data_IF_681045392888
#
_entry.id   IF_681045392888
#
_cell.length_a   1.000
_cell.length_b   1.000
_cell.length_c   1.000
_cell.angle_alpha   90.00
_cell.angle_beta   90.00
_cell.angle_gamma   90.00
#
_symmetry.space_group_name_H-M   'P 1'
#
loop_
_entity.id
_entity.type
_entity.pdbx_description
1 polymer ?
#
# COMPACT_ATOMS: atom_id res chain seq x y z
N UNK A 1 2.67 14.03 -2.54
CA UNK A 1 3.36 13.06 -2.62
C UNK A 1 3.05 12.04 -4.47
N UNK A 2 3.90 12.07 -4.99
CA UNK A 2 3.65 10.95 -6.27
C UNK A 2 3.78 9.56 -5.90
N UNK A 3 3.73 8.66 -6.50
CA UNK A 3 3.47 7.67 -6.66
C UNK A 3 4.60 6.89 -6.72
N UNK A 4 6.09 7.47 -7.37
CA UNK A 4 6.48 7.37 -7.58
C UNK A 4 7.71 7.39 -5.86
N UNK A 5 7.50 8.40 -5.60
CA UNK A 5 7.94 8.70 -4.01
C UNK A 5 7.50 7.72 -2.94
N UNK A 6 6.38 7.24 -3.17
CA UNK A 6 5.61 6.40 -2.12
C UNK A 6 6.37 4.82 -2.60
N UNK A 7 6.46 4.64 -4.23
CA UNK A 7 6.85 3.58 -3.92
C UNK A 7 8.57 3.34 -3.37
N UNK A 8 9.42 4.54 -3.61
CA UNK A 8 10.49 4.48 -2.73
C UNK A 8 10.64 4.70 -1.20
N UNK A 9 9.48 5.28 -0.58
CA UNK A 9 9.57 5.19 0.49
C UNK A 9 8.78 3.99 1.37
N UNK A 10 8.03 3.12 0.33
CA UNK A 10 7.94 1.26 1.00
C UNK A 10 8.78 0.90 1.24
N UNK A 11 10.08 1.02 -0.17
CA UNK A 11 11.33 0.21 0.01
C UNK A 11 12.46 0.04 0.78
N UNK A 12 12.09 1.50 1.60
CA UNK A 12 12.83 1.50 2.72
C UNK A 12 12.38 0.92 4.28
N UNK A 13 11.18 0.20 4.21
CA UNK A 13 10.36 -0.36 5.58
C UNK A 13 11.74 -1.64 4.91
N UNK A 14 12.16 -1.69 6.10
CA UNK A 14 13.19 -2.95 6.43
C UNK A 14 12.68 -4.22 6.00
N UNK A 15 13.57 -5.06 5.07
CA UNK A 15 13.36 -6.08 4.67
C UNK A 15 12.35 -6.41 3.34
N UNK A 16 11.99 -4.64 2.84
CA UNK A 16 11.23 -5.28 1.78
C UNK A 16 11.54 -3.85 0.54
N UNK A 17 13.31 -3.95 0.62
CA UNK A 17 13.48 -3.26 -0.31
C UNK A 17 13.66 -3.91 -1.91
N UNK A 18 13.19 -5.21 -1.51
CA UNK A 18 12.91 -5.88 -3.47
C UNK A 18 12.02 -6.26 -3.35
N UNK A 19 10.72 -6.02 -2.17
CA UNK A 19 9.47 -6.95 -2.07
C UNK A 19 8.24 -5.53 -2.31
N UNK A 20 8.59 -4.61 -3.00
CA UNK A 20 7.32 -3.90 -3.04
C UNK A 20 7.21 -3.48 -4.58
N UNK A 21 6.20 -3.55 -4.95
CA UNK A 21 5.64 -3.35 -6.88
C UNK A 21 4.07 -3.06 -6.74
N UNK A 22 4.05 -1.91 -7.94
CA UNK A 22 2.88 -1.42 -8.19
C UNK A 22 1.52 -2.37 -8.83
N UNK A 23 0.52 -2.48 -8.00
CA UNK A 23 -0.12 -3.53 -8.46
C UNK A 23 0.22 -5.24 -8.01
N UNK A 24 0.78 -5.85 -9.24
CA UNK A 24 0.56 -6.94 -8.84
C UNK A 24 2.09 -7.19 -9.70
N UNK A 25 3.05 -8.45 -9.31
CA UNK A 25 4.19 -9.11 -10.01
C UNK A 25 3.85 -9.78 -10.78
N UNK A 26 4.45 -9.80 -12.13
CA UNK A 26 4.27 -10.82 -13.17
C UNK A 26 3.84 -12.31 -12.96
N UNK A 27 3.65 -13.04 -13.36
CA UNK A 27 3.44 -14.64 -13.07
C UNK A 27 4.88 -15.31 -12.62
N UNK A 28 4.67 -15.75 -12.27
CA UNK A 28 5.70 -16.31 -11.82
C UNK A 28 7.12 -15.69 -10.76
N UNK A 29 7.09 -14.69 -10.68
CA UNK A 29 7.75 -13.95 -10.30
C UNK A 29 8.10 -13.08 -8.69
N UNK A 30 6.93 -13.59 -7.95
CA UNK A 30 6.09 -12.82 -6.65
C UNK A 30 7.65 -13.16 -5.18
N UNK A 31 7.93 -12.34 -5.16
CA UNK A 31 8.86 -12.91 -3.83
C UNK A 31 8.26 -13.96 -2.59
N UNK A 32 9.14 -14.40 -2.03
CA UNK A 32 8.08 -15.10 -0.61
C UNK A 32 7.67 -14.08 -0.11
N UNK A 33 6.43 -14.38 0.82
CA UNK A 33 5.62 -13.73 1.81
C UNK A 33 6.71 -13.23 2.72
N UNK A 34 6.65 -12.27 3.44
CA UNK A 34 5.62 -11.16 3.37
C UNK A 34 6.25 -10.39 2.26
N UNK A 35 5.32 -9.71 1.05
CA UNK A 35 5.57 -8.49 0.51
C UNK A 35 4.57 -7.24 0.52
N UNK A 36 4.23 -6.48 -0.12
CA UNK A 36 3.71 -4.92 -0.34
C UNK A 36 3.42 -4.93 -2.00
N UNK A 37 2.42 -4.66 -2.20
CA UNK A 37 1.92 -4.34 -3.60
C UNK A 37 1.01 -2.80 -3.13
N UNK A 38 0.93 -2.19 -3.86
CA UNK A 38 0.30 -0.61 -4.07
C UNK A 38 -0.68 -0.09 -5.24
N UNK A 39 -1.33 0.19 -5.47
CA UNK A 39 -2.28 0.65 -6.31
C UNK A 39 -3.22 1.82 -6.10
N UNK A 40 -3.61 2.84 -7.45
CA UNK A 40 -4.52 3.55 -7.03
C UNK A 40 -5.99 2.84 -7.15
N UNK A 41 -6.80 3.09 -6.61
CA UNK A 41 -8.18 2.25 -6.04
C UNK A 41 -8.95 3.29 -7.16
N UNK A 42 -8.93 4.65 -6.47
CA UNK A 42 -10.09 5.34 -7.76
C UNK A 42 -8.95 7.02 -7.11
N UNK A 43 -10.10 8.03 -7.10
CA UNK A 43 -9.49 9.77 -6.80
C UNK A 43 -11.02 10.06 -6.21
N UNK A 44 -10.60 11.26 -5.51
CA UNK A 44 -11.06 11.74 -4.22
C UNK A 44 -10.74 13.16 -4.60
N UNK A 45 -10.98 13.76 -5.84
CA UNK A 45 -10.33 14.95 -6.38
C UNK A 45 -11.24 16.35 -5.55
N UNK A 46 -10.91 16.93 -5.13
CA UNK A 46 -11.20 18.37 -4.66
C UNK A 46 -11.36 19.57 -5.83
N UNK A 47 -12.46 20.01 -5.84
CA UNK A 47 -12.84 20.61 -7.08
C UNK A 47 -14.05 21.72 -6.89
N UNK A 48 -14.63 22.54 -8.11
CA UNK A 48 -15.53 23.54 -7.50
C UNK A 48 -16.03 24.08 -9.55
N UNK A 49 -17.64 24.21 -9.73
CA UNK A 49 -17.73 24.41 -11.03
C UNK A 49 -16.92 23.48 -11.97
N UNK A 50 -17.43 21.96 -11.73
CA UNK A 50 -16.99 21.04 -12.75
C UNK A 50 -15.18 21.35 -13.15
N UNK A 51 -14.43 22.20 -12.51
CA UNK A 51 -13.04 22.04 -12.33
C UNK A 51 -12.17 21.40 -11.50
N UNK A 52 -11.64 20.30 -11.37
CA UNK A 52 -10.20 19.91 -10.82
C UNK A 52 -9.56 20.84 -10.33
N UNK A 53 -9.76 21.45 -8.77
CA UNK A 53 -8.89 22.17 -8.70
C UNK A 53 -7.18 21.09 -8.13
N UNK A 54 -7.51 20.65 -7.60
CA UNK A 54 -6.25 19.28 -6.75
C UNK A 54 -6.80 17.66 -7.30
N UNK A 55 -5.87 17.04 -7.56
CA UNK A 55 -6.44 15.62 -7.96
C UNK A 55 -5.89 15.22 -7.11
N UNK A 56 -6.27 14.09 -6.24
CA UNK A 56 -6.31 13.43 -5.16
C UNK A 56 -6.21 11.71 -5.95
N UNK A 57 -5.43 10.97 -5.49
CA UNK A 57 -5.54 9.57 -5.57
C UNK A 57 -5.55 8.85 -4.30
N UNK A 58 -6.63 8.21 -4.27
CA UNK A 58 -7.09 7.16 -3.29
C UNK A 58 -5.91 5.64 -3.41
N UNK A 59 -4.96 5.47 -2.70
CA UNK A 59 -4.56 4.37 -2.94
C UNK A 59 -4.61 3.26 -1.78
N UNK A 60 -4.70 2.18 -2.05
CA UNK A 60 -4.39 0.90 -1.63
C UNK A 60 -2.98 0.51 -1.31
N UNK A 61 -2.70 0.19 -0.42
CA UNK A 61 -1.18 -0.35 -0.04
C UNK A 61 -1.38 -1.25 0.67
N UNK A 62 -1.62 -2.70 0.30
CA UNK A 62 -1.63 -3.72 0.73
C UNK A 62 -0.59 -4.95 0.96
N UNK A 63 -0.12 -5.20 2.25
CA UNK A 63 0.70 -6.21 2.52
C UNK A 63 -0.03 -7.34 2.85
N UNK A 64 0.79 -8.40 1.64
CA UNK A 64 0.67 -10.03 2.22
C UNK A 64 1.49 -10.70 2.95
N UNK A 65 0.93 -11.50 3.83
CA UNK A 65 2.12 -12.58 4.99
C UNK A 65 1.05 -13.81 5.24
N UNK A 66 1.94 -14.54 5.69
CA UNK A 66 1.32 -15.90 5.89
C UNK A 66 1.02 -15.93 6.94
N UNK A 67 1.97 -15.71 7.74
CA UNK A 67 1.09 -15.66 9.24
C UNK A 67 0.64 -14.18 10.22
N UNK A 68 -0.09 -13.99 11.02
CA UNK A 68 -0.40 -12.39 11.05
C UNK A 68 0.82 -11.67 11.93
N UNK A 69 1.55 -11.06 10.82
CA UNK A 69 2.33 -9.73 10.57
C UNK A 69 2.44 -8.48 11.78
N UNK A 70 1.83 -8.37 12.95
CA UNK A 70 2.13 -7.36 13.55
C UNK A 70 3.05 -6.27 13.35
N UNK A 71 4.06 -6.90 13.43
CA UNK A 71 5.68 -6.41 13.29
C UNK A 71 5.75 -5.47 11.99
N UNK A 72 5.01 -6.11 10.57
CA UNK A 72 5.45 -5.42 9.37
C UNK A 72 4.19 -4.43 9.42
N UNK A 73 3.05 -4.56 9.67
CA UNK A 73 2.09 -3.53 9.62
C UNK A 73 2.71 -2.66 10.57
N UNK A 74 3.00 -2.44 12.12
CA UNK A 74 3.74 -1.63 12.48
C UNK A 74 4.56 -0.89 11.63
N UNK A 75 5.42 -1.48 10.86
CA UNK A 75 6.41 -0.29 10.19
C UNK A 75 5.82 0.54 8.57
N UNK A 76 4.73 -0.52 8.71
CA UNK A 76 3.94 0.51 7.42
C UNK A 76 3.42 1.74 7.67
N UNK A 77 3.01 1.28 9.27
CA UNK A 77 2.04 2.65 9.74
C UNK A 77 2.81 3.71 10.32
N UNK A 78 4.20 3.16 10.65
CA UNK A 78 5.00 4.17 11.62
C UNK A 78 5.37 5.05 10.51
N UNK A 79 5.68 4.23 9.08
CA UNK A 79 6.03 5.00 7.83
C UNK A 79 5.25 6.02 7.45
N UNK A 80 3.53 6.06 7.30
CA UNK A 80 3.26 6.28 6.74
C UNK A 80 2.69 7.69 7.89
N UNK A 81 2.88 7.75 9.75
CA UNK A 81 2.81 8.67 9.91
C UNK A 81 4.01 9.81 10.06
N UNK A 82 5.31 9.10 10.15
CA UNK A 82 6.35 9.93 9.61
C UNK A 82 6.36 10.71 8.19
N UNK A 83 5.74 10.51 7.41
CA UNK A 83 5.06 11.21 6.33
C UNK A 83 3.78 11.85 6.43
N UNK A 84 3.17 11.98 7.25
CA UNK A 84 2.19 13.05 7.91
C UNK A 84 0.75 12.41 6.82
N UNK A 85 0.50 11.09 6.41
CA UNK A 85 -0.40 10.56 5.79
C UNK A 85 -1.55 9.78 6.03
N UNK A 86 -2.63 10.12 6.55
CA UNK A 86 -3.46 9.24 7.40
C UNK A 86 -3.68 7.70 6.54
N UNK A 87 -4.37 6.83 7.45
CA UNK A 87 -4.68 5.83 7.29
C UNK A 87 -5.62 5.21 7.38
N UNK A 88 -6.65 4.44 6.56
CA UNK A 88 -7.47 3.47 7.66
C UNK A 88 -6.55 2.08 7.34
N UNK A 89 -7.16 1.09 7.89
CA UNK A 89 -6.89 -0.32 7.31
C UNK A 89 -8.03 -1.69 7.66
N UNK A 90 -7.83 -2.34 6.87
CA UNK A 90 -8.64 -3.50 6.57
C UNK A 90 -8.23 -4.95 6.87
N UNK A 91 -8.27 -5.95 7.32
CA UNK A 91 -7.72 -6.94 7.26
C UNK A 91 -8.65 -8.12 6.51
N UNK A 92 -8.06 -8.96 5.80
CA UNK A 92 -8.92 -9.89 4.92
C UNK A 92 -7.99 -11.23 4.95
N UNK A 93 -8.68 -12.37 5.20
CA UNK A 93 -8.04 -13.34 5.17
C UNK A 93 -8.03 -14.19 3.48
N UNK A 94 -6.46 -14.63 2.90
CA UNK A 94 -7.05 -15.04 2.16
C UNK A 94 -7.33 -16.66 1.13
N UNK A 95 -8.66 -17.40 1.80
CA UNK A 95 -8.43 -18.67 2.03
C UNK A 95 -7.84 -20.10 0.82
N UNK A 96 -7.79 -19.49 -0.66
CA UNK A 96 -7.49 -19.97 -2.03
C UNK A 96 -5.02 -20.15 -1.49
N UNK A 97 -5.33 -19.01 -1.07
CA UNK A 97 -3.61 -18.01 -0.87
C UNK A 97 -3.37 -19.02 0.01
N UNK A 98 -3.45 -19.10 1.20
CA UNK A 98 -3.42 -19.53 2.88
C UNK A 98 -2.58 -18.30 2.92
N UNK A 99 -3.10 -16.83 3.07
CA UNK A 99 -2.10 -15.77 3.48
C UNK A 99 -3.38 -14.60 3.96
N UNK A 100 -2.79 -13.67 4.70
CA UNK A 100 -3.53 -12.88 5.20
C UNK A 100 -2.86 -11.27 4.27
N UNK A 101 -4.08 -10.27 3.92
CA UNK A 101 -3.82 -9.68 3.45
C UNK A 101 -4.81 -8.01 4.22
N UNK A 102 -3.86 -7.61 4.09
CA UNK A 102 -3.90 -6.21 5.24
C UNK A 102 -4.12 -5.21 3.90
N UNK A 103 -5.07 -4.03 3.94
CA UNK A 103 -5.27 -3.21 3.19
C UNK A 103 -4.68 -1.81 3.88
N UNK A 104 -4.18 -1.02 3.53
CA UNK A 104 -4.05 0.29 4.19
C UNK A 104 -4.48 1.46 3.07
N UNK A 105 -5.86 2.21 3.00
CA UNK A 105 -6.02 3.20 2.36
C UNK A 105 -5.81 4.22 2.59
N UNK A 106 -4.69 5.01 1.78
CA UNK A 106 -4.49 6.77 1.76
C UNK A 106 -4.65 7.32 0.84
N UNK A 107 -4.66 8.68 0.72
CA UNK A 107 -4.78 9.64 -0.27
C UNK A 107 -3.55 10.11 -0.61
N UNK A 108 -3.02 10.11 -1.86
CA UNK A 108 -1.87 11.17 -2.03
C UNK A 108 -1.73 11.55 -3.55
#
# INVERSE_FOLDING_TARGET
>A
MTLAELNTALKTITGFSKKVVYRAWPVGQAPPLPFITYMVDDSDNFGADDIVYKAINRVNIELYSKNKDTVSEGLIEALLESLSIYWEKDETYIDDEQCYEIIYTIEV
#
